data_IF_275566981300
#
_entry.id   IF_275566981300
#
_cell.length_a   1.000
_cell.length_b   1.000
_cell.length_c   1.000
_cell.angle_alpha   90.00
_cell.angle_beta   90.00
_cell.angle_gamma   90.00
#
_symmetry.space_group_name_H-M   'P 1'
#
loop_
_entity.id
_entity.type
_entity.pdbx_description
1 polymer ?
#
# COMPACT_ATOMS: atom_id res chain seq x y z
N UNK A 1 13.95 2.07 48.93
CA UNK A 1 13.24 2.14 47.66
C UNK A 1 13.62 0.99 46.35
N UNK A 2 13.41 -0.09 46.38
CA UNK A 2 13.93 -1.10 45.66
C UNK A 2 13.23 -1.32 44.20
N UNK A 3 13.84 -0.84 43.34
CA UNK A 3 13.06 -0.30 42.01
C UNK A 3 12.36 -1.65 41.26
N UNK A 4 11.26 -2.07 40.87
CA UNK A 4 11.04 -3.46 40.63
C UNK A 4 11.41 -3.64 39.45
N UNK A 5 11.89 -5.25 39.59
CA UNK A 5 12.61 -5.59 38.07
C UNK A 5 11.49 -6.17 37.17
N UNK A 6 11.54 -5.64 36.09
CA UNK A 6 10.68 -6.29 34.81
C UNK A 6 9.89 -7.36 34.57
N UNK A 7 9.25 -7.85 34.56
CA UNK A 7 8.85 -9.00 33.78
C UNK A 7 9.93 -9.98 32.76
N UNK A 8 10.06 -10.76 32.64
CA UNK A 8 10.78 -11.47 31.51
C UNK A 8 10.09 -11.69 30.40
N UNK A 9 8.62 -11.34 30.34
CA UNK A 9 7.72 -11.36 28.94
C UNK A 9 7.58 -10.44 28.10
N UNK A 10 8.38 -9.27 28.46
CA UNK A 10 9.05 -8.01 27.29
C UNK A 10 9.90 -8.15 26.32
N UNK A 11 9.14 -9.58 25.43
CA UNK A 11 9.53 -9.79 23.83
C UNK A 11 8.58 -8.28 23.62
N UNK A 12 9.43 -7.56 22.92
CA UNK A 12 9.42 -6.95 21.81
C UNK A 12 8.72 -7.58 20.91
N UNK A 13 7.47 -7.56 20.82
CA UNK A 13 6.94 -8.45 19.66
C UNK A 13 7.38 -7.35 18.19
N UNK A 14 8.24 -7.66 17.65
CA UNK A 14 8.93 -6.93 16.88
C UNK A 14 7.42 -6.63 15.98
N UNK A 15 7.19 -5.09 15.46
CA UNK A 15 6.21 -4.91 14.72
C UNK A 15 6.45 -4.94 14.10
N UNK A 16 5.50 -6.35 12.88
CA UNK A 16 6.41 -7.22 11.57
C UNK A 16 6.38 -5.57 11.15
N UNK A 17 7.66 -5.42 10.19
CA UNK A 17 7.70 -3.76 9.85
C UNK A 17 6.63 -3.70 8.77
N UNK A 18 5.96 -2.55 8.93
CA UNK A 18 5.02 -2.11 8.13
C UNK A 18 5.20 -2.13 6.32
N UNK A 19 5.08 -2.54 5.53
CA UNK A 19 5.54 -2.45 4.23
C UNK A 19 5.65 -0.73 4.13
N UNK A 20 6.74 -0.93 3.33
CA UNK A 20 7.11 0.03 3.15
C UNK A 20 6.41 0.76 1.63
N UNK A 21 6.60 2.26 1.61
CA UNK A 21 5.85 2.39 0.04
C UNK A 21 7.08 2.13 -1.24
N UNK A 22 8.29 1.82 -1.16
CA UNK A 22 8.80 1.27 -1.57
C UNK A 22 8.84 -0.60 -1.85
N UNK A 23 8.26 -0.68 -0.91
CA UNK A 23 7.42 -2.49 -1.23
C UNK A 23 6.21 -2.06 -2.41
N UNK A 24 5.14 -1.30 -1.90
CA UNK A 24 3.46 -0.98 -2.43
C UNK A 24 4.07 -0.69 -4.10
N UNK A 25 5.37 0.55 -4.45
CA UNK A 25 5.32 0.55 -5.49
C UNK A 25 5.52 -0.15 -6.54
N UNK A 26 6.36 -1.20 -6.11
CA UNK A 26 6.98 -2.72 -7.17
C UNK A 26 5.51 -3.15 -7.98
N UNK A 27 4.45 -4.00 -7.09
CA UNK A 27 3.72 -4.54 -7.93
C UNK A 27 2.88 -3.37 -8.39
N UNK A 28 2.38 -2.30 -8.25
CA UNK A 28 2.15 -1.10 -9.08
C UNK A 28 2.89 -0.97 -10.35
N UNK A 29 3.88 -0.65 -10.40
CA UNK A 29 5.19 -0.60 -11.64
C UNK A 29 5.19 -1.81 -12.02
N UNK A 30 5.23 -2.97 -11.86
CA UNK A 30 5.29 -4.64 -12.45
C UNK A 30 3.29 -4.45 -13.13
N UNK A 31 2.83 -4.01 -12.53
CA UNK A 31 1.25 -4.09 -13.48
C UNK A 31 1.37 -2.92 -14.22
N UNK A 32 2.01 -1.90 -14.15
CA UNK A 32 2.09 -0.73 -15.11
C UNK A 32 2.52 -1.09 -16.54
N UNK A 33 3.87 -1.78 -16.14
CA UNK A 33 4.32 -2.84 -17.37
C UNK A 33 3.84 -3.79 -17.67
N UNK A 34 2.95 -4.63 -17.28
CA UNK A 34 2.20 -5.32 -17.98
C UNK A 34 2.66 -6.76 -17.42
N UNK A 35 3.89 -6.97 -16.27
CA UNK A 35 4.60 -8.14 -16.32
C UNK A 35 3.62 -8.72 -14.86
N UNK A 36 2.80 -8.23 -14.32
CA UNK A 36 2.01 -8.34 -13.08
C UNK A 36 0.04 -8.28 -13.51
N UNK A 37 -0.34 -9.09 -13.34
CA UNK A 37 -1.69 -9.03 -13.66
C UNK A 37 -2.27 -8.27 -12.68
N UNK A 38 -3.18 -7.44 -13.23
CA UNK A 38 -3.84 -6.29 -12.50
C UNK A 38 -4.89 -6.75 -12.31
N UNK A 39 -5.97 -6.48 -11.11
CA UNK A 39 -7.58 -7.02 -11.35
C UNK A 39 -8.01 -5.66 -10.40
N UNK A 40 -8.97 -5.14 -10.48
CA UNK A 40 -9.50 -4.41 -10.12
C UNK A 40 -11.16 -5.07 -9.56
N UNK A 41 -10.63 -4.93 -8.02
CA UNK A 41 -11.73 -5.72 -6.98
C UNK A 41 -13.04 -5.17 -6.56
N UNK A 42 -12.85 -3.67 -6.74
CA UNK A 42 -14.20 -2.64 -6.72
C UNK A 42 -15.25 -3.17 -5.61
N UNK A 43 -14.50 -3.28 -4.06
CA UNK A 43 -15.42 -3.80 -3.23
C UNK A 43 -15.46 -2.54 -2.25
N UNK A 44 -15.35 -1.75 -2.74
CA UNK A 44 -15.41 -0.04 -1.89
C UNK A 44 -16.34 0.30 -2.17
N UNK A 45 -17.74 0.80 -2.09
CA UNK A 45 -18.95 1.63 -2.58
C UNK A 45 -18.48 3.43 -2.53
N UNK A 46 -17.15 3.49 -1.74
CA UNK A 46 -17.11 4.97 -1.48
C UNK A 46 -16.39 5.37 -3.13
N UNK A 47 -17.05 6.51 -3.58
CA UNK A 47 -17.15 7.06 -4.96
C UNK A 47 -15.33 7.32 -5.40
N UNK A 48 -14.53 7.37 -4.68
CA UNK A 48 -13.31 7.66 -4.68
C UNK A 48 -11.76 6.64 -4.39
N UNK A 49 -12.53 5.34 -4.13
CA UNK A 49 -11.64 4.21 -3.43
C UNK A 49 -11.84 2.98 -4.19
N UNK A 50 -10.86 2.90 -4.62
CA UNK A 50 -10.56 1.65 -5.70
C UNK A 50 -9.58 0.30 -5.03
N UNK A 51 -10.10 -0.69 -4.47
CA UNK A 51 -9.38 -1.85 -4.37
C UNK A 51 -9.06 -2.18 -5.11
N UNK A 52 -7.54 -2.96 -5.48
CA UNK A 52 -6.86 -4.12 -6.70
C UNK A 52 -6.36 -5.03 -6.21
N UNK A 53 -6.47 -6.15 -6.76
CA UNK A 53 -5.64 -7.17 -6.82
C UNK A 53 -4.41 -7.08 -7.71
N UNK A 54 -3.54 -7.74 -6.94
CA UNK A 54 -2.21 -7.40 -8.10
C UNK A 54 -1.26 -8.64 -7.48
N UNK A 55 -1.93 -9.67 -8.48
CA UNK A 55 -0.91 -11.62 -7.87
C UNK A 55 -0.98 -11.48 -6.86
N UNK A 56 -2.08 -11.21 -6.08
CA UNK A 56 -1.99 -11.63 -4.51
C UNK A 56 -1.48 -10.41 -3.86
N UNK A 57 -1.37 -9.06 -4.54
CA UNK A 57 -1.18 -7.69 -3.58
C UNK A 57 -2.28 -6.69 -3.67
N UNK A 58 -2.93 -6.99 -2.58
CA UNK A 58 -4.39 -6.41 -2.49
C UNK A 58 -3.95 -4.52 -1.88
N UNK A 59 -4.38 -3.44 -2.82
CA UNK A 59 -3.57 -2.22 -2.94
C UNK A 59 -5.20 -1.49 -2.66
N UNK A 60 -5.47 -0.76 -2.08
CA UNK A 60 -6.75 0.61 -1.89
C UNK A 60 -5.89 1.80 -2.44
N UNK A 61 -6.40 2.15 -3.32
CA UNK A 61 -6.01 3.58 -4.36
C UNK A 61 -6.84 4.23 -4.11
N UNK A 62 -7.06 5.75 -3.96
CA UNK A 62 -7.90 6.58 -4.09
C UNK A 62 -7.60 7.38 -5.48
N UNK A 63 -8.54 7.18 -6.28
CA UNK A 63 -8.94 7.74 -7.73
C UNK A 63 -9.68 8.75 -7.40
N UNK A 64 -9.31 9.71 -7.94
CA UNK A 64 -10.26 10.95 -8.63
C UNK A 64 -10.65 11.90 -9.47
N UNK A 65 -11.57 11.61 -10.26
CA UNK A 65 -12.18 12.15 -11.33
C UNK A 65 -11.25 11.03 -12.65
N UNK A 66 -10.82 10.05 -12.19
CA UNK A 66 -10.01 9.16 -13.15
C UNK A 66 -8.43 9.11 -12.68
N UNK A 67 -8.04 9.75 -12.07
CA UNK A 67 -6.74 10.14 -11.63
C UNK A 67 -6.13 9.39 -10.30
N UNK A 68 -4.96 8.53 -10.59
CA UNK A 68 -4.73 7.96 -9.11
C UNK A 68 -3.84 8.73 -8.20
N UNK A 69 -4.32 9.12 -7.37
CA UNK A 69 -3.80 10.23 -6.38
C UNK A 69 -3.19 9.63 -5.22
N UNK A 70 -3.47 8.85 -4.40
CA UNK A 70 -2.84 8.32 -3.10
C UNK A 70 -3.11 6.87 -3.33
N UNK A 71 -2.16 6.49 -2.64
CA UNK A 71 -2.11 4.89 -2.23
C UNK A 71 -2.51 4.88 -0.95
N UNK A 72 -3.71 4.40 -0.17
CA UNK A 72 -4.27 4.44 1.24
C UNK A 72 -3.51 3.38 1.84
N UNK A 73 -3.53 2.09 1.30
CA UNK A 73 -3.47 0.59 1.95
C UNK A 73 -2.74 0.03 0.77
N UNK A 74 -1.79 -0.80 1.21
CA UNK A 74 -1.37 -2.07 0.51
C UNK A 74 -1.39 -3.47 1.15
N UNK A 75 -1.58 -4.67 0.56
CA UNK A 75 -1.20 -5.73 1.78
C UNK A 75 -0.59 -6.89 0.92
N UNK A 76 0.61 -7.06 1.16
CA UNK A 76 1.79 -8.18 0.66
C UNK A 76 0.73 -9.79 0.63
N UNK A 77 0.88 -10.24 -0.25
CA UNK A 77 0.57 -11.67 0.09
C UNK A 77 1.33 -12.52 1.08
N UNK A 78 2.58 -11.64 1.94
CA UNK A 78 2.72 -12.26 2.74
C UNK A 78 1.88 -12.21 4.34
N UNK A 79 0.93 -11.15 4.22
CA UNK A 79 0.10 -11.24 5.24
C UNK A 79 0.49 -9.53 5.28
N UNK A 80 1.45 -8.58 5.21
CA UNK A 80 2.68 -7.94 5.76
C UNK A 80 1.67 -6.62 5.04
N UNK A 81 1.11 -5.89 6.21
CA UNK A 81 0.07 -4.28 5.97
C UNK A 81 1.05 -2.96 5.59
N UNK A 82 0.51 -2.05 4.48
CA UNK A 82 1.10 -0.62 4.43
C UNK A 82 -0.21 -0.06 4.43
N UNK A 83 -0.13 1.09 5.78
CA UNK A 83 -1.10 1.71 6.16
C UNK A 83 -0.55 3.32 5.48
N UNK A 84 -1.35 4.07 4.81
CA UNK A 84 -0.83 5.34 4.57
C UNK A 84 -1.60 6.07 6.25
N UNK A 85 -0.32 6.59 6.82
CA UNK A 85 -0.92 7.05 7.96
C UNK A 85 -0.33 8.68 7.63
N UNK A 86 -0.80 9.98 7.87
CA UNK A 86 -0.31 11.04 7.84
C UNK A 86 0.13 11.73 9.11
N UNK A 87 0.42 10.37 9.94
CA UNK A 87 1.38 10.72 11.05
C UNK A 87 2.90 10.17 11.28
N UNK A 88 3.09 9.76 10.00
CA UNK A 88 4.40 8.91 9.76
C UNK A 88 5.14 9.64 8.71
N UNK A 89 5.73 10.69 9.94
CA UNK A 89 6.72 11.78 9.32
C UNK A 89 7.78 11.07 8.27
N UNK A 90 7.67 9.80 7.72
CA UNK A 90 8.66 9.35 6.44
C UNK A 90 7.78 8.68 5.54
N UNK A 91 6.49 9.08 5.86
CA UNK A 91 5.18 8.49 4.76
C UNK A 91 5.74 9.03 3.10
N UNK A 92 6.68 8.58 2.32
CA UNK A 92 6.74 8.61 0.71
C UNK A 92 5.96 7.93 0.57
N UNK A 93 4.74 8.77 -0.42
CA UNK A 93 3.73 8.04 -0.80
C UNK A 93 4.17 6.89 -2.41
N UNK A 94 3.70 6.09 -1.87
CA UNK A 94 4.24 4.84 -3.56
C UNK A 94 3.85 5.31 -4.77
N UNK A 95 2.95 6.10 -4.80
CA UNK A 95 1.99 6.76 -6.33
C UNK A 95 3.34 8.58 -6.65
N UNK A 96 3.79 8.34 -5.57
CA UNK A 96 4.61 10.05 -6.26
C UNK A 96 6.20 9.04 -6.48
N UNK A 97 6.02 7.81 -6.62
CA UNK A 97 7.51 6.97 -6.85
C UNK A 97 7.08 6.55 -8.42
N UNK A 98 5.79 6.80 -8.93
CA UNK A 98 5.73 6.07 -10.45
C UNK A 98 6.48 7.10 -11.01
N UNK A 99 6.67 6.75 -11.97
CA UNK A 99 6.69 8.07 -12.95
C UNK A 99 5.18 8.26 -13.85
N UNK A 100 5.42 9.63 -14.55
CA UNK A 100 4.31 9.48 -15.08
C UNK A 100 3.38 8.88 -16.14
N UNK A 101 4.12 8.34 -17.00
CA UNK A 101 3.70 6.88 -17.97
C UNK A 101 3.52 5.56 -16.94
N UNK A 102 3.69 5.22 -15.77
CA UNK A 102 3.43 4.53 -15.30
C UNK A 102 2.26 4.71 -14.22
N UNK A 103 2.00 5.28 -13.99
CA UNK A 103 0.68 6.30 -13.24
C UNK A 103 0.04 6.23 -14.40
N UNK A 104 -0.13 6.70 -15.31
CA UNK A 104 -0.85 6.99 -16.62
C UNK A 104 -1.44 5.46 -17.30
N UNK A 105 -0.43 4.47 -16.89
CA UNK A 105 -0.74 3.10 -17.26
C UNK A 105 -2.10 2.74 -16.26
N UNK A 106 -1.46 2.48 -15.19
CA UNK A 106 -2.30 2.63 -14.18
C UNK A 106 -3.71 3.45 -13.65
N UNK A 107 -4.05 3.92 -14.18
CA UNK A 107 -4.99 5.09 -14.26
C UNK A 107 -6.05 4.65 -15.80
N UNK A 108 -5.32 3.70 -16.72
CA UNK A 108 -5.95 3.32 -17.58
C UNK A 108 -6.63 1.48 -17.61
N UNK A 109 -5.60 0.96 -16.61
CA UNK A 109 -6.22 -0.25 -16.05
C UNK A 109 -7.28 0.16 -14.98
N UNK A 110 -7.15 0.98 -14.14
CA UNK A 110 -8.64 1.54 -13.48
C UNK A 110 -9.61 2.32 -14.11
N UNK A 111 -9.49 2.33 -15.14
CA UNK A 111 -10.53 3.22 -15.91
C UNK A 111 -11.52 1.78 -16.80
#
# INVERSE_FOLDING_TARGET
>A
MIYPVPPPDFTPETPVPALTAREVYQPLRDAAQGIRTFKRIDEYCTSNLVQVDIDGWRLLLDVDAGHLRHCLHGQCPDGREYVFDNGQRFGTDPVSLLSTWELAQIERLLA
#
